data_IF_354252867732
#
_entry.id   IF_354252867732
#
_cell.length_a   1.000
_cell.length_b   1.000
_cell.length_c   1.000
_cell.angle_alpha   90.00
_cell.angle_beta   90.00
_cell.angle_gamma   90.00
#
_symmetry.space_group_name_H-M   'P 1'
#
loop_
_entity.id
_entity.type
_entity.pdbx_description
1 polymer ?
#
# COMPACT_ATOMS: atom_id res chain seq x y z
N UNK A 1 4.60 -20.34 -1.51
CA UNK A 1 5.18 -20.42 -3.36
C UNK A 1 6.37 -19.54 -3.74
N UNK A 2 6.32 -18.07 -3.10
CA UNK A 2 8.10 -17.74 -3.21
C UNK A 2 8.99 -17.90 -2.34
N UNK A 3 8.90 -19.20 -1.54
CA UNK A 3 9.79 -19.19 -0.51
C UNK A 3 11.28 -19.42 -1.61
N UNK A 4 12.33 -18.48 -1.37
CA UNK A 4 13.89 -19.34 -1.93
C UNK A 4 13.64 -18.88 -3.07
N UNK A 5 13.01 -17.80 -3.58
CA UNK A 5 13.41 -17.06 -4.94
C UNK A 5 14.20 -15.77 -4.33
N UNK A 6 14.57 -15.23 -5.82
CA UNK A 6 14.98 -14.19 -5.89
C UNK A 6 13.86 -12.69 -6.01
N UNK A 7 13.17 -12.84 -5.42
CA UNK A 7 12.31 -11.97 -4.68
C UNK A 7 11.99 -11.77 -3.05
N UNK A 8 12.51 -10.76 -2.90
CA UNK A 8 12.82 -9.81 -1.59
C UNK A 8 11.26 -9.52 -0.96
N UNK A 9 10.74 -9.90 -0.35
CA UNK A 9 9.80 -9.54 0.87
C UNK A 9 10.63 -8.84 1.95
N UNK A 10 9.55 -7.51 1.79
CA UNK A 10 9.76 -6.73 2.95
C UNK A 10 8.69 -6.83 4.38
N UNK A 11 8.46 -6.67 5.71
CA UNK A 11 7.54 -6.61 6.21
C UNK A 11 8.08 -5.21 6.89
N UNK A 12 7.27 -4.40 7.29
CA UNK A 12 7.43 -3.04 7.29
C UNK A 12 6.90 -3.14 9.13
N UNK A 13 7.26 -2.65 10.35
CA UNK A 13 7.00 -2.51 11.20
C UNK A 13 7.39 -1.09 12.01
N UNK A 14 6.53 -0.65 12.77
CA UNK A 14 7.03 0.46 13.79
C UNK A 14 8.14 -0.13 15.35
N UNK A 15 7.80 -0.94 15.27
CA UNK A 15 8.13 -1.83 16.19
C UNK A 15 8.79 -3.47 16.49
N UNK A 16 9.49 -3.72 16.94
CA UNK A 16 9.75 -5.06 16.64
C UNK A 16 9.21 -6.29 17.60
N UNK A 17 8.00 -7.08 16.31
CA UNK A 17 7.69 -8.12 16.71
C UNK A 17 8.32 -9.28 16.54
N UNK A 18 8.34 -9.60 17.90
CA UNK A 18 9.31 -10.87 18.19
C UNK A 18 8.92 -12.18 17.27
N UNK A 19 7.87 -12.61 17.32
CA UNK A 19 6.87 -13.40 16.58
C UNK A 19 7.07 -13.62 15.56
N UNK A 20 6.80 -12.83 14.80
CA UNK A 20 7.16 -12.80 13.47
C UNK A 20 8.60 -12.88 12.89
N UNK A 21 9.70 -11.95 14.11
CA UNK A 21 10.99 -12.15 13.29
C UNK A 21 11.33 -13.77 13.49
N UNK A 22 10.73 -14.51 14.93
CA UNK A 22 11.13 -15.97 14.61
C UNK A 22 10.74 -16.45 13.40
N UNK A 23 9.34 -16.16 13.18
CA UNK A 23 9.09 -17.07 12.05
C UNK A 23 9.96 -16.88 10.35
N UNK A 24 9.79 -15.92 10.51
CA UNK A 24 10.62 -15.60 8.93
C UNK A 24 12.10 -16.22 9.13
N UNK A 25 12.56 -16.23 9.83
CA UNK A 25 14.37 -16.77 10.35
C UNK A 25 14.23 -18.31 9.33
N UNK A 26 13.36 -18.71 8.58
CA UNK A 26 13.44 -20.07 7.93
C UNK A 26 13.40 -19.42 6.60
N UNK A 27 13.15 -18.20 6.08
CA UNK A 27 13.25 -17.56 4.84
C UNK A 27 14.22 -16.59 4.53
N UNK A 28 15.44 -17.29 3.33
CA UNK A 28 16.41 -16.01 3.22
C UNK A 28 15.96 -14.82 2.66
N UNK A 29 14.90 -14.93 1.78
CA UNK A 29 14.37 -13.70 1.12
C UNK A 29 13.02 -13.17 2.01
N UNK A 30 12.80 -13.19 2.97
CA UNK A 30 11.63 -11.88 3.86
C UNK A 30 12.74 -11.52 5.00
N UNK A 31 12.61 -10.21 4.94
CA UNK A 31 12.34 -9.38 5.86
C UNK A 31 12.05 -8.60 6.92
N UNK A 32 12.05 -8.44 7.99
CA UNK A 32 11.30 -7.65 8.78
C UNK A 32 12.22 -6.24 8.85
N UNK A 33 11.72 -5.03 8.93
CA UNK A 33 12.59 -3.98 8.90
C UNK A 33 11.77 -2.94 9.94
N UNK A 34 12.36 -2.48 10.54
CA UNK A 34 11.80 -1.68 11.61
C UNK A 34 11.59 -0.54 10.84
N UNK A 35 10.71 0.64 10.88
CA UNK A 35 10.74 2.00 10.41
C UNK A 35 10.27 2.80 11.33
N UNK A 36 11.44 3.29 11.55
CA UNK A 36 10.91 5.01 12.46
C UNK A 36 10.79 5.99 12.15
N UNK A 37 11.08 6.25 10.94
CA UNK A 37 10.62 7.00 10.36
C UNK A 37 9.64 7.36 9.61
N UNK A 38 8.82 8.50 9.04
CA UNK A 38 7.87 8.85 7.44
C UNK A 38 8.80 8.77 6.47
N UNK A 39 9.88 8.79 6.54
CA UNK A 39 11.20 9.32 5.22
C UNK A 39 11.46 7.47 5.14
N UNK A 40 11.86 6.82 5.97
CA UNK A 40 12.47 5.46 5.48
C UNK A 40 10.84 5.07 4.70
N UNK A 41 9.97 4.99 5.48
CA UNK A 41 8.46 4.74 4.90
C UNK A 41 8.43 4.87 3.40
N UNK A 42 8.38 6.19 3.18
CA UNK A 42 8.21 6.67 2.16
C UNK A 42 9.61 6.02 1.22
N UNK A 43 10.67 5.52 1.12
CA UNK A 43 11.74 5.16 0.85
C UNK A 43 11.34 3.77 0.27
N UNK A 44 11.13 3.24 1.16
CA UNK A 44 10.11 1.93 1.02
C UNK A 44 8.94 1.41 0.18
N UNK A 45 8.05 2.27 0.40
CA UNK A 45 7.25 1.98 -0.90
C UNK A 45 7.26 2.86 -2.49
N UNK A 46 8.53 3.93 -2.37
CA UNK A 46 8.79 3.38 -3.64
C UNK A 46 9.99 2.89 -3.92
N UNK A 47 10.75 1.94 -3.60
CA UNK A 47 11.18 1.05 -3.77
C UNK A 47 10.55 -0.28 -4.36
N UNK A 48 9.13 -0.66 -3.74
CA UNK A 48 8.57 -1.76 -3.39
C UNK A 48 8.00 -1.39 -5.40
N UNK A 49 7.79 -2.48 -5.92
CA UNK A 49 7.24 -2.89 -6.91
C UNK A 49 5.61 -3.53 -6.75
N UNK A 50 5.40 -4.20 -5.72
CA UNK A 50 4.22 -4.35 -4.86
C UNK A 50 4.23 -4.08 -3.94
N UNK A 51 3.03 -3.25 -2.81
CA UNK A 51 2.68 -3.05 -2.00
C UNK A 51 1.90 -3.85 -1.03
N UNK A 52 1.17 -4.66 -0.54
CA UNK A 52 0.47 -5.12 0.22
C UNK A 52 -0.10 -5.23 1.62
N UNK A 53 -1.36 -4.83 1.34
CA UNK A 53 -2.00 -3.51 2.63
C UNK A 53 -3.47 -4.46 2.49
N UNK A 54 -3.37 -4.66 4.00
CA UNK A 54 -4.46 -5.86 5.07
C UNK A 54 -4.61 -5.27 5.71
N UNK A 55 -5.65 -4.76 6.03
CA UNK A 55 -6.62 -4.23 7.45
C UNK A 55 -7.36 -5.17 8.14
N UNK A 56 -7.77 -4.88 9.35
CA UNK A 56 -8.85 -6.50 10.19
C UNK A 56 -9.88 -5.08 10.14
N UNK A 57 -9.74 -3.84 10.24
CA UNK A 57 -10.66 -2.82 10.23
C UNK A 57 -11.68 -2.05 9.15
N UNK A 58 -12.93 -2.08 9.56
CA UNK A 58 -13.25 -1.37 8.46
C UNK A 58 -13.27 0.20 8.59
N UNK A 59 -13.20 0.23 9.68
CA UNK A 59 -13.73 1.70 10.33
C UNK A 59 -12.27 3.11 10.33
N UNK A 60 -12.36 3.79 10.20
CA UNK A 60 -11.37 5.07 10.12
C UNK A 60 -10.34 5.60 8.40
N UNK A 61 -9.78 6.88 9.00
CA UNK A 61 -9.12 7.11 7.66
C UNK A 61 -8.07 6.30 7.28
N UNK A 62 -8.14 5.57 6.15
CA UNK A 62 -7.34 4.93 5.43
C UNK A 62 -5.96 5.28 4.70
N UNK A 63 -5.12 6.59 5.69
CA UNK A 63 -3.65 7.08 5.95
C UNK A 63 -3.05 6.09 5.09
N UNK A 64 -2.42 4.86 5.79
CA UNK A 64 -1.74 4.10 5.50
C UNK A 64 -2.01 4.09 3.29
N UNK A 65 -3.44 3.77 2.98
CA UNK A 65 -3.97 3.67 1.26
C UNK A 65 -3.42 4.61 0.83
N UNK A 66 -3.99 6.32 1.40
CA UNK A 66 -3.07 7.32 0.91
C UNK A 66 -1.85 7.57 0.31
N UNK A 67 -0.97 7.31 1.62
CA UNK A 67 0.36 7.04 1.52
C UNK A 67 0.93 6.30 0.52
N UNK A 68 0.15 5.32 0.39
CA UNK A 68 0.75 4.05 -0.72
C UNK A 68 0.79 4.37 -1.94
N UNK A 69 -0.94 4.96 -2.13
CA UNK A 69 -0.92 5.45 -3.30
C UNK A 69 -0.25 6.26 -3.92
N UNK A 70 0.08 7.67 -3.38
CA UNK A 70 0.86 8.54 -3.74
C UNK A 70 2.35 8.50 -4.03
N UNK A 71 3.16 7.09 -3.34
CA UNK A 71 4.25 6.74 -3.05
C UNK A 71 5.04 5.77 -3.93
N UNK A 72 3.89 4.80 -4.15
CA UNK A 72 3.84 2.97 -4.28
C UNK A 72 3.50 2.74 -5.55
N UNK A 73 3.79 1.96 -6.36
CA UNK A 73 3.65 1.19 -7.43
C UNK A 73 2.55 0.19 -7.39
N UNK A 74 2.31 -1.03 -7.80
CA UNK A 74 1.32 -1.50 -7.80
C UNK A 74 0.72 -2.02 -6.49
N UNK A 75 -0.27 -1.93 -6.00
CA UNK A 75 -1.15 -1.86 -4.90
C UNK A 75 -1.73 -3.32 -4.48
N UNK A 76 -1.83 -4.12 -4.18
CA UNK A 76 -2.85 -5.18 -3.28
C UNK A 76 -3.17 -4.86 -2.01
N UNK A 77 -4.58 -4.84 -1.95
CA UNK A 77 -5.31 -4.38 -0.73
C UNK A 77 -6.35 -5.28 -0.49
N UNK A 78 -7.08 -5.53 0.29
CA UNK A 78 -8.20 -6.42 1.40
C UNK A 78 -9.42 -5.55 1.37
N UNK A 79 -10.70 -5.85 1.03
CA UNK A 79 -12.04 -4.74 1.52
C UNK A 79 -11.78 -3.93 2.58
N UNK A 80 -11.60 -4.50 3.83
CA UNK A 80 -11.54 -3.32 5.08
C UNK A 80 -10.76 -2.67 4.54
N UNK A 81 -9.33 -2.87 3.64
CA UNK A 81 -8.61 -1.24 3.35
C UNK A 81 -9.50 -0.22 2.26
N UNK A 82 -9.81 -0.85 1.40
CA UNK A 82 -10.35 0.25 0.59
C UNK A 82 -11.88 0.63 -0.03
N UNK A 83 -12.51 -0.69 0.79
CA UNK A 83 -14.29 -0.26 0.98
C UNK A 83 -14.91 1.01 0.83
N UNK A 84 -15.21 1.72 0.32
CA UNK A 84 -15.98 3.31 0.89
C UNK A 84 -14.85 4.15 0.60
N UNK A 85 -13.69 3.86 0.32
CA UNK A 85 -12.52 4.84 -0.24
C UNK A 85 -12.86 5.41 -1.54
N UNK A 86 -13.66 5.42 -2.17
CA UNK A 86 -13.52 6.05 -3.21
C UNK A 86 -12.17 5.77 -4.36
N UNK A 87 -10.82 4.81 -3.88
CA UNK A 87 -10.10 4.73 -4.65
C UNK A 87 -9.78 3.19 -4.60
N UNK A 88 -10.98 2.10 -5.06
CA UNK A 88 -10.76 0.72 -5.11
C UNK A 88 -10.20 0.43 -6.48
N UNK A 89 -10.65 1.47 -7.67
CA UNK A 89 -10.17 0.98 -8.80
C UNK A 89 -8.52 1.55 -9.17
N UNK A 90 -8.13 2.13 -8.03
CA UNK A 90 -6.68 2.33 -8.27
C UNK A 90 -5.78 0.63 -7.19
N UNK A 91 -6.51 0.01 -7.05
CA UNK A 91 -5.73 -1.05 -5.90
C UNK A 91 -6.15 -2.57 -6.61
N UNK A 92 -5.99 -3.17 -6.57
CA UNK A 92 -5.56 -4.61 -6.76
C UNK A 92 -6.31 -5.55 -5.36
N UNK A 93 -8.16 -6.09 -5.68
CA UNK A 93 -8.90 -6.26 -4.63
C UNK A 93 -8.06 -8.02 -4.28
N UNK A 94 -7.85 -8.23 -2.83
CA UNK A 94 -7.36 -9.69 -2.51
C UNK A 94 -7.44 -9.82 -1.42
N UNK A 95 -8.68 -10.62 -1.09
CA UNK A 95 -9.27 -10.70 0.38
C UNK A 95 -9.17 -12.10 0.56
N UNK A 96 -8.19 -13.46 -0.37
CA UNK A 96 -7.72 -14.33 0.37
C UNK A 96 -5.99 -14.86 0.29
N UNK A 97 -5.22 -15.72 0.76
CA UNK A 97 -4.62 -15.89 0.51
C UNK A 97 -4.01 -16.47 -0.82
N UNK A 98 -4.68 -16.75 -1.98
CA UNK A 98 -5.13 -17.51 -3.01
C UNK A 98 -5.17 -16.47 -3.89
N UNK A 99 -5.69 -15.43 -3.52
CA UNK A 99 -5.80 -14.33 -4.31
C UNK A 99 -4.38 -13.58 -3.99
N UNK A 100 -4.48 -13.46 -3.50
CA UNK A 100 -3.04 -12.57 -3.04
C UNK A 100 -1.39 -12.98 -3.94
N UNK A 101 -1.35 -14.26 -3.96
CA UNK A 101 -0.74 -15.03 -4.48
C UNK A 101 -0.71 -15.01 -5.97
N UNK A 102 -1.87 -15.36 -6.31
CA UNK A 102 -2.39 -15.41 -7.79
C UNK A 102 -1.88 -13.55 -8.55
N UNK A 103 -2.69 -12.39 -7.92
CA UNK A 103 -2.46 -11.33 -8.42
C UNK A 103 -1.02 -11.08 -8.44
N UNK A 104 0.05 -11.45 -7.18
CA UNK A 104 1.12 -11.17 -6.96
C UNK A 104 2.36 -11.49 -7.95
N UNK A 105 1.67 -12.92 -8.83
CA UNK A 105 2.25 -13.64 -9.65
C UNK A 105 2.36 -12.61 -11.30
N UNK A 106 1.30 -12.33 -11.04
CA UNK A 106 0.63 -11.80 -12.30
C UNK A 106 1.30 -9.72 -12.31
N UNK A 107 1.69 -9.27 -11.02
CA UNK A 107 2.17 -8.00 -11.06
C UNK A 107 3.42 -8.18 -10.98
N UNK A 108 4.26 -9.19 -10.71
CA UNK A 108 5.77 -9.15 -10.78
C UNK A 108 6.20 -8.98 -12.55
N UNK A 109 5.65 -9.70 -13.23
CA UNK A 109 5.92 -9.12 -14.43
C UNK A 109 5.09 -7.91 -15.44
N UNK A 110 4.69 -7.47 -14.85
CA UNK A 110 4.18 -6.21 -14.92
C UNK A 110 4.35 -5.11 -14.82
N UNK A 111 4.81 -4.16 -15.86
CA UNK A 111 5.20 -2.88 -15.58
C UNK A 111 4.08 -1.63 -15.30
N UNK A 112 4.82 -1.10 -13.90
CA UNK A 112 3.96 0.52 -13.86
C UNK A 112 3.71 1.51 -14.73
N UNK A 113 2.59 1.76 -15.29
CA UNK A 113 2.62 2.39 -16.80
C UNK A 113 2.57 4.24 -16.42
N UNK A 114 2.64 4.88 -16.79
CA UNK A 114 2.76 6.04 -16.58
C UNK A 114 1.01 6.89 -17.00
N UNK A 115 0.35 5.78 -17.49
CA UNK A 115 -1.45 5.51 -17.59
C UNK A 115 -1.87 5.57 -16.13
N UNK A 116 -1.20 4.29 -15.30
CA UNK A 116 -1.54 4.22 -14.11
C UNK A 116 -1.12 5.11 -13.45
N UNK A 117 -0.24 5.74 -13.49
CA UNK A 117 0.67 7.18 -12.75
C UNK A 117 -0.29 8.35 -12.94
N UNK A 118 -0.85 8.52 -13.92
CA UNK A 118 -1.85 9.74 -14.44
C UNK A 118 -3.50 9.38 -13.97
N UNK A 119 -3.83 8.37 -13.95
CA UNK A 119 -5.16 7.88 -13.63
C UNK A 119 -5.17 8.12 -11.98
N UNK A 120 -4.13 7.73 -11.49
CA UNK A 120 -4.03 7.89 -10.30
C UNK A 120 -3.80 9.30 -9.52
N UNK A 121 -3.18 10.02 -10.26
CA UNK A 121 -2.57 11.33 -9.86
C UNK A 121 -3.93 12.28 -9.69
N UNK A 122 -4.73 12.32 -11.39
CA UNK A 122 -6.48 13.01 -11.55
C UNK A 122 -7.30 12.58 -9.98
N UNK A 123 -6.80 11.30 -9.39
CA UNK A 123 -8.24 11.09 -8.77
C UNK A 123 -7.70 11.45 -7.34
N UNK A 124 -6.25 11.28 -6.87
CA UNK A 124 -5.65 11.70 -5.81
C UNK A 124 -5.65 13.32 -5.48
N UNK A 125 -6.16 13.98 -6.47
CA UNK A 125 -6.33 15.71 -6.61
C UNK A 125 -7.56 15.41 -5.84
N UNK A 126 -8.65 14.57 -5.18
CA UNK A 126 -9.88 14.95 -4.87
C UNK A 126 -9.01 15.30 -2.85
N UNK A 127 -8.07 14.24 -2.65
CA UNK A 127 -7.79 14.26 -1.52
C UNK A 127 -6.42 15.65 -1.10
N UNK A 128 -6.68 16.50 -2.06
CA UNK A 128 -5.34 17.85 -2.08
C UNK A 128 -5.81 18.47 -1.23
N UNK A 129 -4.56 18.83 0.03
CA UNK A 129 -5.31 19.23 1.28
C UNK A 129 -5.27 20.80 1.37
N UNK A 130 -4.88 21.25 0.37
CA UNK A 130 -5.30 22.44 -0.47
C UNK A 130 -6.65 23.13 -0.73
N UNK A 131 -6.77 22.19 -1.42
CA UNK A 131 -8.62 22.12 -2.38
C UNK A 131 -9.29 21.98 -1.30
N UNK A 132 -9.09 20.93 -0.66
CA UNK A 132 -10.04 21.03 1.25
C UNK A 132 -10.02 21.96 1.72
N UNK A 133 -8.76 22.60 1.96
CA UNK A 133 -8.87 23.77 2.83
C UNK A 133 -9.80 24.83 1.86
N UNK A 134 -9.73 24.70 0.95
CA UNK A 134 -10.62 26.07 0.35
C UNK A 134 -11.78 25.93 0.70
N UNK A 135 -12.49 24.63 0.10
CA UNK A 135 -13.56 23.85 -0.33
C UNK A 135 -14.17 24.67 1.36
N UNK A 136 -13.29 24.37 2.61
CA UNK A 136 -13.33 24.57 3.72
C UNK A 136 -14.02 26.21 3.92
N UNK A 137 -13.18 26.87 3.62
CA UNK A 137 -13.29 28.24 3.66
C UNK A 137 -14.69 28.79 3.00
N UNK A 138 -14.95 28.15 1.94
CA UNK A 138 -16.16 28.59 1.30
C UNK A 138 -17.26 28.01 1.65
N UNK A 139 -17.80 27.08 2.41
CA UNK A 139 -18.67 26.82 3.53
C UNK A 139 -18.92 27.58 4.60
N UNK A 140 -17.78 27.87 5.47
CA UNK A 140 -17.55 28.82 6.42
C UNK A 140 -18.05 30.08 6.50
N UNK A 141 -17.33 30.70 5.07
CA UNK A 141 -17.55 32.16 5.05
C UNK A 141 -18.39 32.79 3.71
N UNK A 142 -19.23 32.01 3.47
CA UNK A 142 -20.64 31.95 2.45
C UNK A 142 -21.97 32.32 3.63
#
# INVERSE_FOLDING_TARGET
MYKNTSYKFVISSNAKVKRISEEIRKYDNIFLEEIPTKEDLDILFDKAHINTLISFQKTGIKLKLLNTLYKGKHIIANSEMIEDTGLEDLCNLANSKNEILKITAELFNERFSDLEIEKRSKKLETFNPIKSAEKIVDVIFK
#
